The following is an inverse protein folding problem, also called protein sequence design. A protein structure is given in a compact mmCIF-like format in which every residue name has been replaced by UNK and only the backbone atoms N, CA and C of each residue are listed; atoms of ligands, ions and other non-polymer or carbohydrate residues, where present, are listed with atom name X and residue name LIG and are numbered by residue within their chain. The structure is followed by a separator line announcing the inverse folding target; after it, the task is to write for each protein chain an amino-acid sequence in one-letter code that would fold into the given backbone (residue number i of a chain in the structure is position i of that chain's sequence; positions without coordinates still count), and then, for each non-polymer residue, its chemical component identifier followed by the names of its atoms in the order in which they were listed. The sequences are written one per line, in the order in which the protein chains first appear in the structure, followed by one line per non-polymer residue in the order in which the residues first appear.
data_IF_880284789318
#
_entry.id   IF_880284789318
#
_cell.length_a   1.000
_cell.length_b   1.000
_cell.length_c   1.000
_cell.angle_alpha   90.00
_cell.angle_beta   90.00
_cell.angle_gamma   90.00
#
_symmetry.space_group_name_H-M   'P 1'
#
loop_
_entity.id
_entity.type
_entity.pdbx_description
1 polymer ?
#
# COMPACT_ATOMS: atom_id res chain seq x y z
N UNK A 1 -24.04 10.21 23.17
CA UNK A 1 -23.06 10.55 22.22
C UNK A 1 -22.44 12.12 22.30
N UNK A 2 -21.65 12.07 21.67
CA UNK A 2 -21.31 13.81 21.69
C UNK A 2 -21.19 14.68 21.05
N UNK A 3 -22.31 14.76 19.86
CA UNK A 3 -22.68 15.71 19.45
C UNK A 3 -22.56 15.80 17.55
N UNK A 4 -21.85 14.75 17.22
CA UNK A 4 -21.31 14.64 15.84
C UNK A 4 -22.16 14.53 14.99
N UNK A 5 -23.56 14.00 15.34
CA UNK A 5 -24.62 14.02 13.92
C UNK A 5 -25.14 15.85 13.96
N UNK A 6 -25.49 16.60 15.22
CA UNK A 6 -25.66 17.47 15.16
C UNK A 6 -24.11 18.70 14.24
N UNK A 7 -23.39 18.32 14.72
CA UNK A 7 -22.37 18.72 13.71
C UNK A 7 -22.21 19.01 12.25
N UNK A 8 -22.51 17.45 12.28
CA UNK A 8 -22.60 17.03 10.69
C UNK A 8 -23.66 17.69 10.01
N UNK A 9 -24.78 17.98 10.89
CA UNK A 9 -26.05 18.62 10.20
C UNK A 9 -26.16 19.74 10.07
N UNK A 10 -25.37 20.87 10.92
CA UNK A 10 -25.31 21.73 10.90
C UNK A 10 -24.24 22.69 9.86
N UNK A 11 -22.97 21.66 9.38
CA UNK A 11 -22.39 21.58 8.65
C UNK A 11 -23.07 21.54 6.89
N UNK A 12 -23.56 20.29 6.94
CA UNK A 12 -24.98 20.36 5.91
C UNK A 12 -25.23 21.43 5.22
N UNK A 13 -26.29 21.91 6.59
CA UNK A 13 -27.18 23.15 6.03
C UNK A 13 -26.00 24.29 5.59
N UNK A 14 -25.28 24.75 6.11
CA UNK A 14 -24.22 26.38 5.88
C UNK A 14 -23.47 25.80 4.99
N UNK A 15 -23.22 24.56 4.16
CA UNK A 15 -22.34 24.63 3.55
C UNK A 15 -22.09 23.74 2.38
N UNK A 16 -23.11 22.59 2.51
CA UNK A 16 -23.23 21.77 1.71
C UNK A 16 -24.84 21.77 0.84
N UNK A 17 -25.54 21.98 1.54
CA UNK A 17 -26.93 21.77 0.85
C UNK A 17 -27.05 22.83 -0.34
N UNK A 18 -26.14 23.79 -0.53
CA UNK A 18 -26.14 25.09 -1.62
C UNK A 18 -25.59 24.11 -3.00
N UNK A 19 -24.71 23.56 -2.95
CA UNK A 19 -23.33 22.32 -3.29
C UNK A 19 -24.20 21.06 -3.98
N UNK A 20 -24.98 20.89 -3.12
CA UNK A 20 -25.90 19.77 -3.76
C UNK A 20 -26.60 19.86 -4.59
N UNK A 21 -27.80 21.37 -4.46
CA UNK A 21 -28.45 21.91 -5.40
C UNK A 21 -28.21 22.21 -6.25
N UNK A 22 -26.79 22.65 -6.80
CA UNK A 22 -25.85 23.07 -7.82
C UNK A 22 -24.95 22.02 -8.67
N UNK A 23 -24.98 20.57 -7.86
CA UNK A 23 -24.46 19.31 -8.51
C UNK A 23 -23.36 19.35 -8.74
N UNK A 24 -22.70 20.32 -8.03
CA UNK A 24 -21.40 20.72 -7.72
C UNK A 24 -20.51 20.01 -6.31
N UNK A 25 -20.58 19.17 -5.81
CA UNK A 25 -20.35 18.28 -4.50
C UNK A 25 -18.78 17.55 -4.68
N UNK A 26 -17.93 18.21 -4.38
CA UNK A 26 -16.43 17.81 -4.59
C UNK A 26 -15.91 17.05 -3.11
N UNK A 27 -15.88 16.02 -3.01
CA UNK A 27 -15.55 14.97 -1.82
C UNK A 27 -14.24 14.96 -1.94
N UNK A 28 -13.17 15.00 -3.30
CA UNK A 28 -11.91 15.38 -3.66
C UNK A 28 -10.88 16.49 -2.94
N UNK A 29 -11.65 17.50 -2.55
CA UNK A 29 -10.91 18.50 -2.03
C UNK A 29 -11.57 19.37 -0.68
N UNK A 30 -10.25 19.95 -0.28
CA UNK A 30 -10.61 20.22 1.19
C UNK A 30 -11.06 19.84 1.78
N UNK A 31 -12.03 20.45 3.32
CA UNK A 31 -12.89 19.61 4.46
C UNK A 31 -13.68 18.47 3.95
N UNK A 32 -14.02 18.65 2.62
CA UNK A 32 -15.30 18.08 2.17
C UNK A 32 -14.07 16.43 2.06
N UNK A 33 -13.06 15.71 2.11
CA UNK A 33 -12.16 14.97 2.36
C UNK A 33 -12.10 14.11 3.59
N UNK A 34 -12.70 14.93 4.74
CA UNK A 34 -12.44 14.45 6.10
C UNK A 34 -13.41 13.04 6.06
N UNK A 35 -12.55 12.34 7.13
CA UNK A 35 -13.60 11.17 7.20
C UNK A 35 -14.93 11.56 8.42
N UNK A 36 -16.06 11.10 7.94
CA UNK A 36 -17.41 11.16 8.55
C UNK A 36 -18.16 11.95 7.81
N UNK A 37 -18.02 13.03 7.15
CA UNK A 37 -19.28 13.88 6.29
C UNK A 37 -19.56 12.95 5.59
N UNK A 38 -18.62 12.51 4.52
CA UNK A 38 -19.08 12.19 3.34
C UNK A 38 -19.40 10.28 3.26
N UNK A 39 -19.57 9.97 4.12
CA UNK A 39 -20.22 9.04 4.87
C UNK A 39 -21.56 8.95 5.71
N UNK A 40 -22.03 9.74 5.92
CA UNK A 40 -23.28 10.17 6.09
C UNK A 40 -23.77 11.03 5.09
N UNK A 41 -23.57 11.04 4.18
CA UNK A 41 -24.25 11.73 3.11
C UNK A 41 -25.72 11.50 2.71
N UNK A 42 -25.76 10.53 2.20
CA UNK A 42 -27.42 9.59 2.43
C UNK A 42 -28.12 10.16 3.34
N UNK A 43 -27.77 10.33 4.35
CA UNK A 43 -28.68 10.35 5.34
C UNK A 43 -28.87 11.97 5.69
N UNK A 44 -27.82 12.90 5.75
CA UNK A 44 -27.75 14.46 5.79
C UNK A 44 -28.59 14.87 4.46
N UNK A 45 -28.70 14.25 3.11
CA UNK A 45 -29.56 14.28 1.53
C UNK A 45 -31.04 13.93 1.38
N UNK A 46 -30.93 13.24 2.69
CA UNK A 46 -32.36 12.38 2.80
C UNK A 46 -33.38 13.11 2.46
N UNK A 47 -34.47 12.75 1.65
CA UNK A 47 -35.78 13.50 1.16
C UNK A 47 -36.77 13.51 2.75
N UNK A 48 -37.37 14.90 2.71
CA UNK A 48 -37.98 14.97 3.76
C UNK A 48 -39.15 14.58 3.86
N UNK A 49 -39.94 13.61 3.03
CA UNK A 49 -41.11 12.70 3.07
C UNK A 49 -40.15 11.59 3.62
N UNK A 50 -39.08 11.36 3.75
CA UNK A 50 -38.23 9.78 4.50
C UNK A 50 -38.68 9.13 5.36
N UNK A 51 -39.27 8.16 5.71
CA UNK A 51 -39.94 7.50 6.74
C UNK A 51 -38.66 7.53 7.85
N UNK A 52 -39.29 7.87 9.10
CA UNK A 52 -38.14 7.59 10.37
C UNK A 52 -37.32 5.89 9.89
N UNK A 53 -38.22 5.26 9.37
CA UNK A 53 -37.32 3.94 9.59
C UNK A 53 -36.42 4.14 8.76
N UNK A 54 -36.42 4.63 7.93
CA UNK A 54 -35.28 4.42 6.44
C UNK A 54 -34.28 5.79 6.84
N UNK A 55 -34.63 7.12 7.41
CA UNK A 55 -33.39 7.87 8.07
C UNK A 55 -33.09 7.31 9.23
N UNK A 56 -33.28 6.39 10.02
CA UNK A 56 -32.39 5.16 11.10
C UNK A 56 -31.76 4.37 10.49
N UNK A 57 -32.24 4.06 9.39
CA UNK A 57 -31.29 3.18 8.40
C UNK A 57 -29.85 3.53 7.50
N UNK A 58 -30.19 4.80 7.36
CA UNK A 58 -29.43 5.59 6.49
C UNK A 58 -28.26 6.27 7.65
N UNK A 59 -28.91 6.64 8.32
CA UNK A 59 -28.04 6.68 9.84
C UNK A 59 -27.06 5.87 10.09
N UNK A 60 -27.32 4.65 10.35
CA UNK A 60 -26.86 3.53 10.80
C UNK A 60 -25.72 2.83 9.83
N UNK A 61 -26.14 3.05 8.06
CA UNK A 61 -25.23 2.78 7.35
C UNK A 61 -24.01 3.58 7.41
N UNK A 62 -24.17 5.12 7.38
CA UNK A 62 -23.30 6.03 7.62
C UNK A 62 -22.42 5.66 9.23
N UNK A 63 -22.61 5.17 9.96
CA UNK A 63 -22.05 4.44 10.62
C UNK A 63 -20.88 3.73 10.89
N UNK A 64 -21.62 2.42 10.01
CA UNK A 64 -20.52 1.42 9.57
C UNK A 64 -19.94 1.77 8.42
N UNK A 65 -20.03 3.18 7.50
CA UNK A 65 -19.48 3.83 6.68
C UNK A 65 -18.06 4.44 7.07
N UNK A 66 -18.41 5.08 8.21
CA UNK A 66 -17.33 5.48 9.28
C UNK A 66 -16.44 4.40 9.77
N UNK A 67 -16.83 4.08 10.60
CA UNK A 67 -16.05 2.83 11.13
C UNK A 67 -15.13 2.16 10.02
N UNK A 68 -15.32 1.74 8.94
CA UNK A 68 -14.73 1.54 7.79
C UNK A 68 -13.68 1.90 7.31
N UNK A 69 -13.77 3.61 6.97
CA UNK A 69 -12.87 4.64 6.57
C UNK A 69 -12.36 5.10 7.64
N UNK A 70 -12.24 4.91 9.21
CA UNK A 70 -11.21 5.20 10.04
C UNK A 70 -10.62 3.98 10.10
N UNK A 71 -11.18 2.35 9.71
CA UNK A 71 -9.81 1.52 9.58
C UNK A 71 -8.88 1.26 8.83
N UNK A 72 -9.38 1.79 7.40
CA UNK A 72 -8.85 1.94 6.40
C UNK A 72 -7.51 2.81 6.58
N UNK A 73 -7.70 4.08 6.91
CA UNK A 73 -7.47 5.35 7.47
C UNK A 73 -6.07 5.15 8.07
N UNK A 74 -5.97 4.17 9.22
CA UNK A 74 -5.35 3.43 10.20
C UNK A 74 -4.36 2.95 9.66
N UNK A 75 -4.38 1.85 8.62
CA UNK A 75 -4.35 0.89 8.21
C UNK A 75 -3.38 1.27 6.95
N UNK A 76 -3.86 2.77 6.17
CA UNK A 76 -2.72 3.69 5.28
C UNK A 76 -2.14 4.24 6.18
N UNK A 77 -2.57 4.72 7.37
CA UNK A 77 -0.99 6.14 8.13
C UNK A 77 0.20 4.80 8.75
N UNK A 78 -0.12 3.58 9.05
CA UNK A 78 0.88 2.41 9.43
C UNK A 78 1.84 2.05 8.48
N UNK A 79 1.27 2.02 6.98
CA UNK A 79 1.89 1.75 6.32
C UNK A 79 2.56 2.64 5.60
N UNK A 80 2.41 4.06 5.54
CA UNK A 80 2.47 4.63 5.04
C UNK A 80 4.00 5.61 6.28
N UNK A 81 4.00 5.29 7.54
CA UNK A 81 4.91 5.65 8.22
C UNK A 81 5.96 4.33 8.19
N UNK A 82 5.41 2.95 7.95
CA UNK A 82 6.50 1.76 8.14
C UNK A 82 7.55 2.23 6.46
N UNK A 83 6.93 2.53 5.43
CA UNK A 83 7.51 2.89 4.25
C UNK A 83 8.14 3.98 4.15
N UNK A 84 7.85 4.78 4.36
CA UNK A 84 8.50 6.10 4.51
C UNK A 84 9.73 6.40 6.01
N UNK A 85 9.51 5.86 6.95
CA UNK A 85 10.47 6.03 7.79
C UNK A 85 11.58 4.71 7.99
N UNK A 86 10.79 3.33 7.60
CA UNK A 86 11.60 2.20 7.69
C UNK A 86 12.28 1.33 6.52
N UNK A 87 11.38 1.60 5.28
CA UNK A 87 11.60 0.65 4.22
C UNK A 87 12.29 1.39 3.17
N UNK A 88 12.35 2.87 3.02
CA UNK A 88 13.05 3.89 1.98
C UNK A 88 13.52 5.10 2.95
N UNK A 89 13.92 5.08 3.36
CA UNK A 89 14.58 5.90 4.11
C UNK A 89 15.00 6.96 3.42
N UNK A 90 14.67 8.44 3.15
CA UNK A 90 15.51 9.31 2.36
C UNK A 90 16.40 9.87 3.22
N UNK A 91 17.33 10.67 2.75
CA UNK A 91 18.22 11.23 3.26
C UNK A 91 18.07 12.11 3.88
N UNK A 92 18.17 12.09 5.51
CA UNK A 92 18.18 12.81 6.55
C UNK A 92 16.58 12.52 7.52
N UNK A 93 16.26 10.89 7.69
CA UNK A 93 15.66 10.31 8.40
C UNK A 93 15.64 10.30 9.70
N UNK A 94 15.24 10.78 10.59
CA UNK A 94 15.47 10.33 11.95
C UNK A 94 15.11 8.47 12.07
N UNK A 95 16.45 8.76 13.46
CA UNK A 95 16.09 7.13 14.45
C UNK A 95 14.56 7.40 14.31
N UNK A 96 13.84 6.03 14.48
CA UNK A 96 12.07 5.79 14.90
C UNK A 96 12.63 5.14 16.41
N UNK A 97 12.00 5.25 16.94
CA UNK A 97 11.79 4.79 18.35
C UNK A 97 10.04 4.19 18.30
N UNK A 98 9.86 2.84 18.87
CA UNK A 98 8.61 1.99 19.13
C UNK A 98 7.93 2.37 20.30
N UNK A 99 6.80 3.38 20.61
CA UNK A 99 6.28 2.51 22.04
C UNK A 99 5.40 2.01 21.93
N UNK A 100 5.12 0.91 22.68
CA UNK A 100 3.88 0.51 22.89
C UNK A 100 2.36 0.74 23.28
N UNK A 101 1.23 0.63 22.86
CA UNK A 101 0.27 1.52 22.77
C UNK A 101 -0.98 0.85 23.24
N UNK A 102 -0.79 -0.83 22.95
CA UNK A 102 -1.92 -1.49 22.92
C UNK A 102 -3.02 -1.69 24.46
N UNK A 103 -1.81 -1.42 25.39
CA UNK A 103 -2.64 -1.24 26.97
C UNK A 103 -2.73 -0.27 27.46
N UNK A 104 -4.03 0.39 27.06
CA UNK A 104 -3.83 2.16 27.57
C UNK A 104 -4.01 2.28 29.23
N UNK A 105 -4.13 1.14 29.85
CA UNK A 105 -3.91 1.48 31.60
C UNK A 105 -2.77 1.28 31.67
N UNK A 106 -1.79 1.05 30.98
CA UNK A 106 -0.41 0.77 31.03
C UNK A 106 0.33 2.18 30.32
N UNK A 107 -0.17 2.84 29.96
CA UNK A 107 0.44 4.11 29.16
C UNK A 107 1.76 4.86 29.96
N UNK A 108 1.55 4.83 31.58
CA UNK A 108 2.76 5.38 31.92
C UNK A 108 3.76 4.73 31.79
N UNK A 109 3.55 3.59 31.97
CA UNK A 109 5.24 2.62 32.05
C UNK A 109 5.75 2.02 30.93
N UNK A 110 4.49 2.15 29.66
CA UNK A 110 5.04 1.68 28.15
C UNK A 110 5.06 2.83 27.06
N UNK A 111 4.78 4.26 27.39
CA UNK A 111 4.81 5.26 26.70
C UNK A 111 5.25 5.87 27.09
N UNK A 112 4.80 6.64 28.22
CA UNK A 112 4.91 7.84 28.70
C UNK A 112 6.75 8.23 29.55
N UNK A 113 7.07 7.59 30.43
CA UNK A 113 7.81 7.14 30.56
C UNK A 113 9.37 6.78 29.67
N UNK A 114 9.07 5.59 29.27
CA UNK A 114 10.22 5.38 28.09
C UNK A 114 10.44 7.04 26.75
N UNK A 115 8.84 7.46 26.46
CA UNK A 115 9.33 8.84 25.75
C UNK A 115 10.08 9.74 26.47
N UNK A 116 9.78 9.73 27.16
CA UNK A 116 10.58 11.21 28.69
C UNK A 116 12.03 10.17 28.56
N UNK A 117 12.67 9.57 29.03
CA UNK A 117 14.00 8.50 28.85
C UNK A 117 14.37 8.90 27.19
N UNK A 118 14.00 8.58 26.30
CA UNK A 118 13.98 8.83 24.89
C UNK A 118 14.93 9.85 24.88
N UNK A 119 13.93 11.27 25.02
CA UNK A 119 14.30 12.44 24.64
C UNK A 119 15.02 13.17 25.51
N UNK A 120 14.98 12.35 26.74
CA UNK A 120 16.39 13.05 27.65
C UNK A 120 17.61 12.69 26.95
N UNK A 121 18.25 12.13 26.79
CA UNK A 121 19.03 10.57 26.44
C UNK A 121 19.61 11.69 25.14
N UNK A 122 18.93 11.82 24.17
CA UNK A 122 18.80 12.87 23.05
C UNK A 122 18.74 13.71 22.94
N UNK A 123 18.60 14.52 24.04
CA UNK A 123 18.78 15.98 24.32
C UNK A 123 20.05 16.30 24.73
N UNK A 124 20.79 15.44 25.85
CA UNK A 124 22.28 15.27 26.32
C UNK A 124 23.41 14.33 25.17
N UNK A 125 22.65 14.14 23.96
CA UNK A 125 23.76 13.65 23.14
C UNK A 125 24.14 11.92 23.21
N UNK A 126 23.11 11.79 24.26
CA UNK A 126 23.60 10.39 24.63
C UNK A 126 22.90 8.94 23.92
N UNK A 127 23.20 7.95 23.73
CA UNK A 127 22.29 6.61 23.54
C UNK A 127 21.28 6.13 24.20
N UNK A 128 20.12 6.33 23.67
CA UNK A 128 19.18 6.15 24.72
C UNK A 128 19.09 4.15 24.91
N UNK A 129 18.36 4.34 26.08
CA UNK A 129 18.62 2.45 26.31
C UNK A 129 17.49 1.75 25.57
N UNK A 130 16.63 2.16 25.01
CA UNK A 130 15.62 2.22 23.87
C UNK A 130 15.95 2.10 22.97
N UNK A 131 16.20 0.90 21.97
CA UNK A 131 17.33 0.56 20.89
C UNK A 131 15.88 1.34 19.65
N UNK A 132 16.40 2.00 18.26
CA UNK A 132 15.20 2.35 17.71
C UNK A 132 15.06 1.57 16.21
N UNK A 133 13.73 0.79 16.06
CA UNK A 133 12.94 0.34 14.80
C UNK A 133 14.28 0.44 13.77
N UNK A 134 14.64 -1.12 13.78
CA UNK A 134 15.65 -1.14 12.78
C UNK A 134 14.62 -1.00 11.33
N UNK A 135 15.46 -0.66 10.60
CA UNK A 135 15.27 -0.35 8.95
C UNK A 135 15.18 -1.55 8.14
N UNK A 136 13.99 -1.48 7.72
CA UNK A 136 14.03 -3.20 6.64
C UNK A 136 14.38 -2.45 5.15
N UNK A 137 15.84 -2.74 5.07
CA UNK A 137 16.85 -2.42 4.12
C UNK A 137 15.70 -3.61 2.96
N UNK A 138 14.63 -2.57 2.01
CA UNK A 138 14.42 -3.33 1.05
C UNK A 138 15.53 -3.85 0.46
N UNK A 139 15.89 -5.12 0.14
CA UNK A 139 16.30 -5.58 -1.24
C UNK A 139 16.68 -4.54 -2.19
N UNK A 140 17.54 -4.53 -2.81
CA UNK A 140 17.11 -3.76 -4.25
C UNK A 140 16.45 -4.07 -5.30
N UNK A 141 14.74 -4.29 -4.86
CA UNK A 141 13.83 -4.64 -6.33
C UNK A 141 13.24 -3.08 -7.10
N UNK A 142 13.90 -3.50 -8.06
CA UNK A 142 13.46 -2.75 -8.96
C UNK A 142 12.69 -1.90 -9.39
N UNK A 143 11.61 -1.68 -8.61
CA UNK A 143 10.26 -0.80 -8.59
C UNK A 143 10.08 0.05 -9.34
N UNK A 144 11.16 0.42 -10.08
CA UNK A 144 10.93 1.77 -11.31
C UNK A 144 10.67 1.41 -12.40
N UNK A 145 11.45 -0.10 -12.71
CA UNK A 145 11.82 -0.08 -14.18
C UNK A 145 10.14 -0.47 -14.80
N UNK A 146 10.45 0.34 -16.21
CA UNK A 146 9.14 0.02 -17.03
C UNK A 146 9.00 -0.65 -18.00
N UNK A 147 8.00 -1.58 -17.87
CA UNK A 147 7.89 -2.76 -18.84
C UNK A 147 5.96 -2.04 -19.84
N UNK A 148 6.16 -3.07 -20.95
CA UNK A 148 5.03 -2.75 -22.13
C UNK A 148 4.60 -3.88 -22.35
N UNK A 149 3.58 -4.11 -22.33
CA UNK A 149 3.09 -4.94 -22.66
C UNK A 149 1.51 -5.25 -23.90
N UNK A 150 2.22 -5.12 -25.37
CA UNK A 150 1.78 -4.95 -26.50
C UNK A 150 0.47 -6.03 -26.43
N UNK A 151 0.14 -7.25 -26.22
CA UNK A 151 -0.72 -8.10 -25.78
C UNK A 151 -1.78 -7.52 -25.15
N UNK A 152 -1.28 -7.11 -24.60
CA UNK A 152 -2.37 -6.02 -22.85
C UNK A 152 -3.03 -4.47 -23.08
N UNK A 153 -2.37 -4.02 -24.09
CA UNK A 153 -1.64 -2.43 -24.20
C UNK A 153 -1.80 -1.95 -23.08
N UNK A 154 -0.34 -2.33 -21.90
CA UNK A 154 -0.36 -1.82 -20.80
C UNK A 154 1.31 -1.28 -20.42
N UNK A 155 1.21 -0.09 -19.64
CA UNK A 155 2.52 -0.01 -19.07
C UNK A 155 2.49 -0.13 -17.55
N UNK A 156 3.48 -1.42 -17.34
CA UNK A 156 3.47 -1.77 -15.62
C UNK A 156 4.73 -1.18 -15.21
N UNK A 157 5.05 -0.75 -13.82
CA UNK A 157 5.92 -0.54 -13.13
C UNK A 157 6.36 -1.17 -12.38
N UNK A 158 7.65 -2.23 -12.84
CA UNK A 158 7.94 -3.03 -11.72
C UNK A 158 8.27 -4.20 -11.89
N UNK A 159 9.12 -5.03 -11.83
CA UNK A 159 9.68 -6.43 -12.33
C UNK A 159 8.68 -7.65 -11.82
N UNK A 160 8.26 -7.46 -10.31
CA UNK A 160 7.31 -7.78 -9.80
C UNK A 160 5.76 -7.97 -10.55
N UNK A 161 5.43 -6.59 -10.43
CA UNK A 161 3.99 -6.32 -11.33
C UNK A 161 4.34 -7.00 -12.52
N UNK A 162 5.19 -6.67 -13.09
CA UNK A 162 5.76 -7.09 -14.46
C UNK A 162 5.15 -8.99 -14.84
N UNK A 163 6.13 -9.30 -13.56
CA UNK A 163 6.35 -10.97 -13.70
C UNK A 163 4.63 -11.51 -12.95
N UNK A 164 3.95 -10.90 -12.35
CA UNK A 164 2.34 -11.51 -11.80
C UNK A 164 1.66 -10.58 -12.90
N UNK A 165 1.94 -9.84 -13.89
CA UNK A 165 0.84 -9.48 -14.79
C UNK A 165 0.99 -10.51 -16.05
N UNK A 166 2.29 -11.38 -16.44
CA UNK A 166 2.27 -12.31 -17.32
C UNK A 166 2.19 -13.88 -16.81
N UNK A 167 1.79 -13.91 -15.26
CA UNK A 167 1.19 -14.97 -15.00
C UNK A 167 0.08 -14.89 -14.85
N UNK A 168 -1.01 -13.46 -15.13
CA UNK A 168 -2.35 -13.04 -15.02
C UNK A 168 -3.54 -13.85 -16.14
N UNK A 169 -4.72 -14.52 -15.31
CA UNK A 169 -5.29 -15.01 -16.53
C UNK A 169 -5.64 -14.05 -17.84
N UNK A 170 -5.73 -12.49 -17.16
CA UNK A 170 -5.95 -11.90 -18.45
C UNK A 170 -5.28 -11.90 -19.49
N UNK A 171 -3.54 -11.78 -19.69
CA UNK A 171 -2.74 -12.31 -20.31
C UNK A 171 -2.37 -13.49 -20.78
N UNK A 172 -3.10 -14.46 -20.37
CA UNK A 172 -3.09 -15.79 -20.88
C UNK A 172 -3.99 -16.17 -21.67
N UNK A 173 -5.17 -14.82 -21.81
CA UNK A 173 -6.60 -14.55 -22.65
C UNK A 173 -5.86 -14.10 -23.90
N UNK A 174 -5.17 -13.09 -23.46
CA UNK A 174 -4.74 -12.04 -24.74
C UNK A 174 -3.80 -13.26 -25.96
N UNK A 175 -2.56 -13.93 -25.02
CA UNK A 175 -1.72 -14.74 -25.64
C UNK A 175 -2.64 -15.48 -26.43
N UNK A 176 -3.62 -16.76 -26.21
CA UNK A 176 -3.87 -17.62 -26.83
C UNK A 176 -4.87 -17.02 -27.81
N UNK A 177 -5.19 -15.57 -27.77
CA UNK A 177 -6.82 -15.09 -28.58
C UNK A 177 -5.67 -14.65 -29.82
N UNK A 178 -4.49 -14.35 -29.29
CA UNK A 178 -3.60 -13.81 -30.99
C UNK A 178 -2.94 -15.11 -31.52
N UNK A 179 -2.40 -16.35 -30.69
CA UNK A 179 -1.94 -17.20 -31.23
C UNK A 179 -3.07 -18.20 -32.15
N UNK A 180 -4.72 -17.64 -32.41
CA UNK A 180 -5.76 -18.41 -32.33
C UNK A 180 -5.99 -17.46 -33.52
N UNK A 181 -5.75 -16.33 -33.79
CA UNK A 181 -5.75 -15.25 -34.84
C UNK A 181 -4.49 -15.37 -35.88
N UNK A 182 -3.54 -15.46 -35.17
CA UNK A 182 -2.04 -15.89 -36.09
C UNK A 182 -2.16 -17.32 -36.80
N UNK A 183 -2.83 -18.48 -35.83
CA UNK A 183 -3.19 -19.58 -36.98
C UNK A 183 -3.94 -19.57 -37.46
N UNK A 184 -5.33 -18.43 -37.87
CA UNK A 184 -6.12 -18.25 -39.09
C UNK A 184 -5.43 -18.12 -40.46
N UNK A 185 -3.53 -17.24 -40.10
CA UNK A 185 -3.33 -16.79 -41.24
C UNK A 185 -2.13 -17.53 -42.44
N UNK A 186 -1.91 -18.93 -41.84
CA UNK A 186 -0.56 -19.35 -42.74
C UNK A 186 -1.10 -21.37 -42.92
N UNK A 187 -2.02 -21.11 -43.50
CA UNK A 187 -1.72 -22.55 -44.73
C UNK A 187 -0.95 -21.92 -45.85
N UNK A 188 0.04 -22.44 -46.05
CA UNK A 188 1.01 -22.22 -47.14
C UNK A 188 2.58 -22.02 -46.68
N UNK A 189 3.70 -22.94 -47.03
CA UNK A 189 4.61 -22.86 -46.95
C UNK A 189 5.45 -23.36 -45.72
N UNK A 190 6.28 -24.52 -46.35
CA UNK A 190 6.81 -25.60 -45.20
C UNK A 190 8.65 -24.29 -45.78
N UNK A 191 9.54 -23.94 -44.53
CA UNK A 191 10.75 -24.04 -44.27
C UNK A 191 11.01 -24.19 -42.98
N UNK A 192 11.91 -25.50 -43.48
CA UNK A 192 12.81 -25.65 -41.95
C UNK A 192 13.24 -24.98 -41.43
N UNK A 193 14.12 -24.29 -40.50
CA UNK A 193 15.25 -23.90 -40.24
C UNK A 193 15.00 -24.13 -38.39
N UNK A 194 16.05 -25.13 -37.86
CA UNK A 194 16.61 -24.99 -36.81
C UNK A 194 16.31 -24.43 -35.16
N UNK A 195 15.71 -25.76 -34.20
CA UNK A 195 15.22 -25.34 -32.90
C UNK A 195 16.94 -24.76 -32.74
N UNK A 196 17.35 -23.64 -31.25
CA UNK A 196 18.21 -24.25 -30.59
C UNK A 196 18.04 -24.67 -29.74
N UNK A 197 19.36 -25.46 -28.87
CA UNK A 197 19.39 -26.58 -28.36
C UNK A 197 19.21 -26.14 -26.64
N UNK A 198 18.85 -26.74 -25.69
CA UNK A 198 19.20 -26.84 -24.38
C UNK A 198 20.51 -26.96 -24.34
N UNK A 199 21.05 -25.70 -23.79
CA UNK A 199 22.79 -26.36 -23.15
C UNK A 199 22.37 -26.70 -21.46
N UNK A 200 22.19 -27.94 -21.37
CA UNK A 200 22.43 -28.77 -20.17
C UNK A 200 23.95 -29.33 -19.59
N UNK A 201 24.07 -28.44 -18.92
CA UNK A 201 25.74 -29.30 -18.21
C UNK A 201 26.77 -29.61 -18.54
N UNK A 202 28.19 -29.43 -18.34
CA UNK A 202 29.02 -29.90 -17.79
C UNK A 202 30.07 -28.58 -16.86
N UNK A 203 30.44 -28.89 -16.06
CA UNK A 203 31.44 -29.45 -14.80
C UNK A 203 32.48 -30.34 -15.49
N UNK A 204 33.55 -29.67 -15.08
CA UNK A 204 34.77 -30.71 -15.36
C UNK A 204 35.99 -29.84 -14.09
N UNK A 205 36.46 -30.11 -13.49
CA UNK A 205 37.51 -30.10 -12.62
C UNK A 205 38.65 -30.32 -13.68
N UNK A 206 39.84 -29.42 -12.35
CA UNK A 206 41.02 -30.45 -12.88
C UNK A 206 41.51 -30.31 -11.14
N UNK A 207 42.09 -31.23 -11.19
CA UNK A 207 43.33 -31.55 -10.08
C UNK A 207 44.98 -31.58 -10.91
N UNK A 208 45.45 -30.89 -9.89
CA UNK A 208 46.48 -31.62 -9.47
C UNK A 208 47.26 -30.28 -8.57
N UNK A 209 48.24 -31.21 -7.53
CA UNK A 209 49.29 -31.35 -7.07
C UNK A 209 50.36 -29.98 -6.57
N UNK A 210 50.83 -29.80 -4.86
CA UNK A 210 52.11 -29.35 -4.66
C UNK A 210 51.97 -28.15 -3.91
N UNK A 211 52.26 -27.25 -3.10
CA UNK A 211 53.06 -28.23 -1.91
C UNK A 211 53.04 -26.86 -0.80
N UNK A 212 53.08 -27.82 0.77
CA UNK A 212 54.44 -27.33 1.64
C UNK A 212 53.82 -25.75 2.25
N UNK A 213 53.78 -25.48 3.91
CA UNK A 213 54.53 -25.97 4.64
C UNK A 213 53.69 -25.49 6.02
N UNK A 214 53.96 -26.05 7.66
CA UNK A 214 54.19 -25.69 8.81
C UNK A 214 53.98 -23.69 8.76
N UNK A 215 53.84 -23.75 10.59
CA UNK A 215 53.24 -24.65 11.75
C UNK A 215 52.82 -24.15 12.59
N UNK A 216 52.26 -24.19 13.98
CA UNK A 216 52.13 -23.87 15.11
C UNK A 216 52.54 -22.06 15.42
N UNK A 217 51.47 -21.70 15.87
CA UNK A 217 51.32 -21.12 17.29
C UNK A 217 50.31 -20.79 18.30
#
# INVERSE_FOLDING_TARGET
SVGLIEELRDFHVRFNQKKVQNDSQNYQHGIFQSIGFKEFHDYLTAPENSSQQERETLRNRGVEALKTATRRYARKQNKWVRNRFLKRPGDGVPAVYGLDVTDVARWEETVLTPALQILDSLCKGEKPSTEPIRLQRAELRNKRSRHTCDLCDKVIIGDLEWAAHLKSKKHHFHVRKKLKSDGAGHNGVQRRVSLPALDTQTRTNPSDSSKDTNAAH
#
